data_IF_227968923299
#
_entry.id   IF_227968923299
#
_cell.length_a   1.000
_cell.length_b   1.000
_cell.length_c   1.000
_cell.angle_alpha   90.00
_cell.angle_beta   90.00
_cell.angle_gamma   90.00
#
_symmetry.space_group_name_H-M   'P 1'
#
loop_
_entity.id
_entity.type
_entity.pdbx_description
1 polymer ?
#
# COMPACT_ATOMS: atom_id res chain seq x y z
N UNK A 1 7.58 13.84 -11.92
CA UNK A 1 6.14 13.32 -11.24
C UNK A 1 7.01 13.12 -9.67
N UNK A 2 6.82 14.25 -8.81
CA UNK A 2 7.62 14.49 -7.40
C UNK A 2 6.07 13.84 -6.86
N UNK A 3 6.09 12.69 -5.65
CA UNK A 3 5.44 12.63 -4.71
C UNK A 3 5.98 12.70 -3.53
N UNK A 4 4.96 14.02 -3.13
CA UNK A 4 5.15 14.39 -1.61
C UNK A 4 5.56 13.58 -0.46
N UNK A 5 6.35 13.51 0.13
CA UNK A 5 6.62 11.81 0.76
C UNK A 5 6.43 12.27 2.41
N UNK A 6 5.63 13.27 2.81
CA UNK A 6 5.89 13.96 4.20
C UNK A 6 4.21 14.11 4.81
N UNK A 7 3.16 13.54 4.08
CA UNK A 7 2.00 13.96 5.07
C UNK A 7 1.49 12.46 5.07
N UNK A 8 2.39 11.60 5.56
CA UNK A 8 1.79 10.42 5.98
C UNK A 8 1.48 9.55 7.09
N UNK A 9 1.09 10.66 8.24
CA UNK A 9 0.85 10.22 9.48
C UNK A 9 -0.66 10.19 9.54
N UNK A 10 -1.54 10.86 9.02
CA UNK A 10 -3.11 11.14 9.22
C UNK A 10 -4.21 10.14 8.39
N UNK A 11 -3.40 9.50 7.46
CA UNK A 11 -4.42 8.08 6.76
C UNK A 11 -5.61 7.22 7.46
N UNK A 12 -6.26 7.04 7.14
CA UNK A 12 -7.21 6.27 7.47
C UNK A 12 -6.76 4.95 8.02
N UNK A 13 -6.29 4.23 8.81
CA UNK A 13 -5.99 2.85 9.31
C UNK A 13 -7.49 1.70 8.86
N UNK A 14 -7.14 0.41 7.88
CA UNK A 14 -8.00 0.01 8.15
C UNK A 14 -7.45 -1.56 7.96
N UNK A 15 -7.96 -2.77 9.04
CA UNK A 15 -7.79 -3.71 9.13
C UNK A 15 -8.31 -4.85 8.20
N UNK A 16 -7.56 -5.49 7.56
CA UNK A 16 -8.12 -6.58 6.35
C UNK A 16 -7.52 -7.61 6.74
N UNK A 17 -8.59 -8.90 6.83
CA UNK A 17 -8.20 -10.22 6.78
C UNK A 17 -8.02 -10.90 5.76
N UNK A 18 -6.89 -11.33 5.45
CA UNK A 18 -6.72 -12.39 4.30
C UNK A 18 -6.36 -13.92 4.71
N UNK A 19 -6.91 -14.69 4.30
CA UNK A 19 -6.96 -15.98 5.06
C UNK A 19 -6.63 -15.60 6.35
N UNK A 20 -5.48 -16.37 7.12
CA UNK A 20 -5.01 -16.59 8.10
C UNK A 20 -4.22 -15.12 8.64
N UNK A 21 -3.60 -14.31 7.96
CA UNK A 21 -3.00 -13.03 7.70
C UNK A 21 -3.92 -11.69 8.45
N UNK A 22 -3.75 -11.12 8.89
CA UNK A 22 -4.12 -9.97 9.23
C UNK A 22 -3.51 -8.58 9.20
N UNK A 23 -3.88 -7.82 8.06
CA UNK A 23 -2.67 -7.00 7.53
C UNK A 23 -3.36 -5.79 8.09
N UNK A 24 -2.61 -4.63 8.77
CA UNK A 24 -2.90 -3.07 8.55
C UNK A 24 -2.62 -2.46 7.90
N UNK A 25 -3.26 -1.50 6.83
CA UNK A 25 -3.57 -0.85 5.91
C UNK A 25 -3.60 0.87 6.10
N UNK A 26 -2.63 1.31 5.91
CA UNK A 26 -2.84 2.83 6.17
C UNK A 26 -3.21 3.40 4.89
N UNK A 27 -4.54 3.80 4.60
CA UNK A 27 -4.78 5.08 3.54
C UNK A 27 -4.72 6.39 3.56
N UNK A 28 -4.48 7.01 2.50
CA UNK A 28 -4.56 7.98 2.43
C UNK A 28 -5.52 8.46 1.29
N UNK A 29 -6.27 9.39 1.42
CA UNK A 29 -7.93 10.00 0.47
C UNK A 29 -7.15 11.20 -0.20
N UNK A 30 -6.83 11.33 -1.38
CA UNK A 30 -6.77 13.03 -2.20
C UNK A 30 -7.96 13.39 -1.93
N UNK A 31 -8.28 14.07 -1.71
CA UNK A 31 -9.78 15.23 -1.97
C UNK A 31 -10.13 14.90 -3.29
N UNK A 32 -9.29 15.21 -4.12
CA UNK A 32 -9.76 15.21 -5.44
C UNK A 32 -9.39 13.92 -6.11
N UNK A 33 -9.39 12.69 -5.56
CA UNK A 33 -9.10 11.37 -6.20
C UNK A 33 -10.32 10.65 -6.38
N UNK A 34 -10.79 10.43 -7.38
CA UNK A 34 -11.66 9.42 -7.30
C UNK A 34 -11.41 7.83 -7.57
N UNK A 35 -10.32 8.14 -6.71
CA UNK A 35 -9.96 6.39 -6.49
C UNK A 35 -11.02 5.98 -5.46
N UNK A 36 -11.41 4.85 -5.57
CA UNK A 36 -12.18 3.98 -4.62
C UNK A 36 -11.31 3.56 -3.66
N UNK A 37 -11.81 3.38 -2.09
CA UNK A 37 -11.24 2.51 -1.24
C UNK A 37 -10.39 0.96 -1.90
N UNK A 38 -11.19 0.35 -2.87
CA UNK A 38 -11.10 -0.79 -3.26
C UNK A 38 -9.65 -0.77 -3.90
N UNK A 39 -10.13 0.19 -4.95
CA UNK A 39 -8.65 0.43 -5.79
C UNK A 39 -7.72 0.66 -5.08
N UNK A 40 -7.50 1.68 -4.23
CA UNK A 40 -6.22 1.69 -3.59
C UNK A 40 -5.98 0.42 -2.46
N UNK A 41 -6.79 -0.32 -2.18
CA UNK A 41 -6.46 -1.42 -1.27
C UNK A 41 -5.74 -2.46 -2.55
N UNK A 42 -6.39 -2.85 -3.63
CA UNK A 42 -5.53 -3.26 -4.57
C UNK A 42 -4.36 -2.81 -4.51
N UNK A 43 -3.98 -1.60 -4.97
CA UNK A 43 -2.82 -0.79 -5.02
C UNK A 43 -2.01 -1.44 -4.10
N UNK A 44 -2.42 -1.36 -3.05
CA UNK A 44 -1.41 -1.44 -2.13
C UNK A 44 -1.51 -3.01 -1.63
N UNK A 45 -2.05 -3.83 -2.25
CA UNK A 45 -1.64 -5.48 -1.86
C UNK A 45 -0.86 -5.49 -3.27
N UNK A 46 -0.78 -5.13 -4.51
CA UNK A 46 -0.13 -5.21 -5.50
C UNK A 46 1.88 -4.80 -5.31
N UNK A 47 1.54 -3.68 -4.48
CA UNK A 47 3.00 -3.06 -4.43
C UNK A 47 3.46 -3.96 -3.48
N UNK A 48 3.02 -4.09 -2.39
CA UNK A 48 3.61 -5.44 -1.48
C UNK A 48 3.97 -6.54 -2.09
N UNK A 49 3.10 -7.10 -2.93
CA UNK A 49 3.85 -8.46 -3.78
C UNK A 49 4.57 -8.09 -4.84
N UNK A 50 5.00 -6.93 -5.29
CA UNK A 50 5.77 -6.58 -6.33
C UNK A 50 7.34 -6.09 -5.72
N UNK A 51 7.18 -5.57 -4.07
CA UNK A 51 8.55 -5.33 -3.24
C UNK A 51 8.74 -6.23 -2.71
N UNK A 52 8.47 -7.88 -2.84
CA UNK A 52 8.54 -9.19 -1.99
C UNK A 52 9.57 -9.89 -2.79
N UNK A 53 9.05 -9.61 -4.40
CA UNK A 53 9.46 -10.29 -5.48
C UNK A 53 11.28 -9.47 -5.41
N UNK A 54 11.28 -7.90 -5.57
CA UNK A 54 12.60 -7.32 -6.04
C UNK A 54 13.60 -7.80 -5.16
N UNK A 55 13.11 -7.90 -4.00
CA UNK A 55 13.84 -7.88 -2.91
C UNK A 55 14.45 -9.54 -2.70
N UNK A 56 14.11 -10.29 -3.61
CA UNK A 56 14.81 -11.41 -3.84
C UNK A 56 15.95 -11.64 -4.95
N UNK A 57 15.89 -10.58 -6.15
CA UNK A 57 16.91 -10.37 -6.66
C UNK A 57 18.34 -9.58 -6.06
N UNK A 58 18.09 -8.86 -5.28
CA UNK A 58 18.89 -8.32 -4.63
C UNK A 58 20.25 -8.92 -3.84
N UNK A 59 20.21 -10.44 -4.16
CA UNK A 59 20.75 -11.13 -2.95
C UNK A 59 21.87 -12.50 -3.23
N UNK A 60 21.97 -11.97 -4.76
CA UNK A 60 22.84 -12.92 -5.68
C UNK A 60 23.69 -12.11 -6.29
N UNK A 61 24.50 -11.46 -5.80
CA UNK A 61 25.73 -10.64 -6.08
C UNK A 61 26.71 -10.65 -5.16
#
# INVERSE_FOLDING_TARGET
MHENRNEQNTGTKTIKKIGKVTYEVIVHFNKNATETMQDKLKRIMLREMEREKDQKDDKND
#
